data_IF_145676950442
#
_entry.id   IF_145676950442
#
_cell.length_a   1.000
_cell.length_b   1.000
_cell.length_c   1.000
_cell.angle_alpha   90.00
_cell.angle_beta   90.00
_cell.angle_gamma   90.00
#
_symmetry.space_group_name_H-M   'P 1'
#
loop_
_entity.id
_entity.type
_entity.pdbx_description
1 polymer ?
#
# COMPACT_ATOMS: atom_id res chain seq x y z
N UNK A 1 38.55 49.80 16.77
CA UNK A 1 36.82 49.36 16.43
C UNK A 1 36.70 48.88 14.65
N UNK A 2 36.98 47.58 14.58
CA UNK A 2 35.84 46.30 15.42
C UNK A 2 36.80 44.96 15.44
N UNK A 3 36.14 44.03 16.57
CA UNK A 3 36.85 42.60 16.39
C UNK A 3 35.74 41.65 15.66
N UNK A 4 36.40 40.77 15.22
CA UNK A 4 35.51 39.69 14.64
C UNK A 4 35.79 38.42 15.36
N UNK A 5 34.67 37.73 15.87
CA UNK A 5 34.23 36.22 16.65
C UNK A 5 35.04 35.02 16.29
N UNK A 6 35.36 34.64 17.42
CA UNK A 6 35.51 33.08 17.38
C UNK A 6 34.19 32.56 17.47
N UNK A 7 34.13 31.75 16.38
CA UNK A 7 33.14 30.55 16.82
C UNK A 7 33.65 29.15 17.43
N UNK A 8 32.99 28.81 18.81
CA UNK A 8 32.98 28.06 19.57
C UNK A 8 32.41 26.38 18.97
N UNK A 9 33.37 25.22 18.37
CA UNK A 9 33.13 24.30 18.23
C UNK A 9 32.57 23.12 19.60
N UNK A 10 31.81 23.33 20.16
CA UNK A 10 30.98 22.10 21.13
C UNK A 10 31.03 20.88 20.34
N UNK A 11 32.09 20.25 20.56
CA UNK A 11 31.97 19.32 20.20
C UNK A 11 31.00 18.28 21.55
N UNK A 12 30.40 17.70 21.31
CA UNK A 12 29.52 16.68 22.18
C UNK A 12 29.89 15.54 22.01
N UNK A 13 31.18 15.30 23.03
CA UNK A 13 31.51 13.71 23.37
C UNK A 13 30.54 12.96 24.45
N UNK A 14 30.30 11.99 23.75
CA UNK A 14 29.10 10.76 23.68
C UNK A 14 30.12 9.82 24.59
N UNK A 15 30.24 8.90 26.02
CA UNK A 15 31.30 8.73 26.69
C UNK A 15 30.69 7.34 25.81
N UNK A 16 31.95 6.17 25.46
CA UNK A 16 31.23 4.71 25.85
C UNK A 16 31.52 3.72 26.94
N UNK A 17 30.73 3.09 27.18
CA UNK A 17 31.59 2.58 28.52
C UNK A 17 31.92 1.15 28.34
N UNK A 18 33.11 1.05 28.09
CA UNK A 18 33.90 -0.04 28.11
C UNK A 18 34.34 -0.43 29.70
N UNK A 19 33.17 -1.15 30.34
CA UNK A 19 33.76 -1.85 31.98
C UNK A 19 34.06 -3.07 31.99
N UNK A 20 35.11 -3.69 31.14
CA UNK A 20 35.71 -5.22 32.00
C UNK A 20 35.22 -4.77 33.79
N UNK A 21 34.64 -5.74 34.09
CA UNK A 21 35.26 -6.23 35.36
C UNK A 21 34.96 -7.86 35.40
N UNK A 22 36.21 -8.27 35.30
CA UNK A 22 36.35 -9.96 35.66
C UNK A 22 35.72 -9.65 37.51
N UNK A 23 35.10 -11.14 37.95
CA UNK A 23 35.31 -11.93 39.29
C UNK A 23 34.75 -11.67 40.53
N UNK A 24 33.41 -11.86 40.53
CA UNK A 24 33.22 -12.61 42.19
C UNK A 24 32.18 -13.44 41.90
N UNK A 25 32.44 -14.60 41.97
CA UNK A 25 31.31 -15.73 42.88
C UNK A 25 31.22 -15.67 44.16
N UNK A 26 29.54 -15.16 44.31
CA UNK A 26 28.95 -15.39 45.75
C UNK A 26 27.69 -15.17 45.60
N UNK A 27 27.26 -16.17 45.96
CA UNK A 27 25.89 -17.02 46.15
C UNK A 27 25.32 -15.68 47.37
N UNK A 28 23.90 -15.62 46.64
CA UNK A 28 22.99 -15.68 48.02
C UNK A 28 21.86 -15.09 46.97
N UNK A 29 20.44 -15.59 46.78
CA UNK A 29 18.96 -15.16 46.80
C UNK A 29 18.72 -13.97 47.50
N UNK A 30 17.93 -12.85 46.51
CA UNK A 30 16.81 -12.15 46.86
C UNK A 30 15.85 -12.32 45.73
N UNK A 31 14.74 -12.85 45.79
CA UNK A 31 13.69 -13.25 45.12
C UNK A 31 12.82 -11.54 45.07
N UNK A 32 13.47 -10.75 44.25
CA UNK A 32 12.33 -9.80 43.72
C UNK A 32 11.68 -10.39 43.25
N UNK A 33 10.73 -10.75 43.16
CA UNK A 33 9.37 -10.84 42.35
C UNK A 33 9.46 -9.50 41.91
N UNK A 34 9.70 -8.90 41.03
CA UNK A 34 9.14 -7.51 40.63
C UNK A 34 7.93 -7.81 39.67
N UNK A 35 6.51 -7.72 40.17
CA UNK A 35 5.65 -8.25 39.41
C UNK A 35 5.58 -7.57 38.00
N UNK A 36 6.10 -9.07 37.06
CA UNK A 36 5.79 -8.66 35.62
C UNK A 36 4.09 -8.69 35.32
N UNK A 37 3.35 -7.47 35.78
CA UNK A 37 1.90 -7.48 35.25
C UNK A 37 2.41 -6.95 33.50
N UNK A 38 2.98 -7.58 32.51
CA UNK A 38 2.60 -7.34 31.75
C UNK A 38 1.44 -8.01 31.32
N UNK A 39 0.37 -7.19 31.09
CA UNK A 39 -0.61 -7.45 30.95
C UNK A 39 -1.24 -7.80 29.57
N UNK A 40 -2.03 -8.57 29.69
CA UNK A 40 -2.51 -9.85 28.51
C UNK A 40 -3.10 -8.86 28.18
N UNK A 41 -3.27 -7.82 27.58
CA UNK A 41 -4.91 -7.27 27.35
C UNK A 41 -5.10 -7.54 26.37
N UNK A 42 -4.42 -8.73 25.50
CA UNK A 42 -5.48 -9.45 24.31
C UNK A 42 -6.64 -10.30 24.85
N UNK A 43 -6.51 -10.46 26.24
CA UNK A 43 -7.85 -11.43 26.56
C UNK A 43 -9.09 -10.86 26.68
N UNK A 44 -8.92 -9.23 26.94
CA UNK A 44 -10.33 -8.25 26.56
C UNK A 44 -10.88 -8.10 25.38
N UNK A 45 -10.45 -8.38 24.36
CA UNK A 45 -10.84 -7.81 23.32
C UNK A 45 -11.97 -8.70 22.05
N UNK A 46 -13.34 -9.07 22.04
CA UNK A 46 -13.72 -10.14 21.37
C UNK A 46 -13.74 -10.41 20.19
N UNK A 47 -13.48 -11.34 19.74
CA UNK A 47 -13.07 -11.61 17.77
C UNK A 47 -13.81 -10.36 17.30
N UNK A 48 -15.17 -10.27 17.74
CA UNK A 48 -16.26 -9.41 16.49
C UNK A 48 -15.66 -7.86 17.08
N UNK A 49 -14.86 -7.51 17.89
CA UNK A 49 -14.57 -5.95 17.87
C UNK A 49 -12.97 -5.90 16.97
N UNK A 50 -12.51 -6.78 17.21
CA UNK A 50 -10.98 -6.73 16.35
C UNK A 50 -11.35 -6.95 14.65
N UNK A 51 -12.68 -7.76 14.52
CA UNK A 51 -12.96 -7.47 13.22
C UNK A 51 -14.07 -6.03 12.57
N UNK A 52 -14.08 -5.65 13.49
CA UNK A 52 -15.33 -4.14 13.00
C UNK A 52 -13.89 -3.07 13.24
N UNK A 53 -12.40 -2.88 13.79
CA UNK A 53 -11.78 -2.18 14.24
C UNK A 53 -10.88 -2.77 12.66
N UNK A 54 -10.54 -4.23 12.24
CA UNK A 54 -9.92 -4.32 10.82
C UNK A 54 -10.53 -3.50 9.90
N UNK A 55 -12.12 -3.93 9.90
CA UNK A 55 -12.91 -3.16 8.68
C UNK A 55 -12.88 -1.93 8.64
N UNK A 56 -12.54 -0.70 9.91
CA UNK A 56 -12.72 0.30 9.61
C UNK A 56 -11.02 0.95 9.17
N UNK A 57 -10.31 0.13 9.27
CA UNK A 57 -8.87 1.05 8.66
C UNK A 57 -8.60 0.93 7.56
N UNK A 58 -8.47 1.28 6.57
CA UNK A 58 -8.16 1.11 4.87
C UNK A 58 -7.01 0.41 5.07
N UNK A 59 -6.34 0.92 3.61
CA UNK A 59 -5.24 0.46 3.01
C UNK A 59 -3.99 0.48 3.74
N UNK A 60 -3.05 -0.64 3.81
CA UNK A 60 -2.14 -0.16 4.72
C UNK A 60 -1.30 0.88 4.18
N UNK A 61 -0.27 1.76 5.67
CA UNK A 61 -0.06 3.15 5.46
C UNK A 61 1.25 2.33 5.41
N UNK A 62 2.19 1.44 5.91
CA UNK A 62 3.21 0.89 5.92
C UNK A 62 4.23 -0.10 5.55
N UNK A 63 4.93 -0.43 5.25
CA UNK A 63 4.95 -1.51 4.93
C UNK A 63 6.46 -1.95 4.54
N UNK A 64 6.88 -3.42 5.66
CA UNK A 64 8.23 -3.75 5.73
C UNK A 64 8.20 -4.91 4.21
N UNK A 65 9.67 -4.67 4.19
CA UNK A 65 9.81 -5.52 3.17
C UNK A 65 10.34 -6.86 3.62
N UNK A 66 11.04 -7.78 2.18
CA UNK A 66 11.24 -9.05 2.73
C UNK A 66 12.93 -9.27 3.83
N UNK A 67 13.75 -8.06 3.80
CA UNK A 67 14.54 -7.81 5.08
C UNK A 67 13.97 -7.69 6.27
N UNK A 68 13.28 -7.92 6.40
CA UNK A 68 12.70 -7.59 7.91
C UNK A 68 12.44 -6.31 8.55
N UNK A 69 12.16 -6.13 9.99
CA UNK A 69 12.08 -5.12 10.62
C UNK A 69 13.64 -3.82 10.27
N UNK A 70 13.09 -2.94 10.62
CA UNK A 70 14.70 -1.58 10.65
C UNK A 70 14.18 -0.69 11.20
N UNK A 71 15.59 0.49 11.96
CA UNK A 71 15.14 1.35 12.63
C UNK A 71 14.29 2.62 11.86
N UNK A 72 14.40 2.62 10.44
CA UNK A 72 13.54 3.11 9.17
C UNK A 72 11.86 2.88 9.57
N UNK A 73 11.19 1.84 9.55
CA UNK A 73 10.31 1.44 9.95
C UNK A 73 9.79 1.77 11.44
N UNK A 74 10.78 1.46 12.53
CA UNK A 74 10.05 1.70 14.00
C UNK A 74 9.74 3.28 14.09
N UNK A 75 11.00 4.32 13.40
CA UNK A 75 10.86 6.03 13.46
C UNK A 75 9.19 5.92 12.99
N UNK A 76 8.84 5.80 11.19
CA UNK A 76 7.90 6.13 10.79
C UNK A 76 6.33 5.35 11.46
N UNK A 77 6.30 4.01 11.17
CA UNK A 77 5.58 3.59 12.50
C UNK A 77 5.22 4.42 14.00
N UNK A 78 6.50 5.27 14.69
CA UNK A 78 6.01 6.05 15.83
C UNK A 78 5.20 7.25 15.20
N UNK A 79 5.62 7.98 14.17
CA UNK A 79 5.05 8.85 13.66
C UNK A 79 3.50 9.08 12.99
N UNK A 80 3.28 7.51 12.10
CA UNK A 80 2.23 7.34 11.99
C UNK A 80 1.11 7.25 13.08
N UNK A 81 1.64 6.37 14.30
CA UNK A 81 0.67 6.30 15.73
C UNK A 81 0.54 7.38 16.30
N UNK A 82 1.49 8.81 15.95
CA UNK A 82 0.91 10.05 16.62
C UNK A 82 -0.60 10.68 16.04
N UNK A 83 -0.36 10.03 14.46
CA UNK A 83 -1.05 10.82 13.27
C UNK A 83 -2.60 10.32 13.72
N UNK A 84 -2.12 9.13 13.97
CA UNK A 84 -3.38 8.08 14.12
C UNK A 84 -3.51 6.75 14.82
N UNK A 85 -4.74 7.13 16.25
CA UNK A 85 -4.94 5.99 16.44
C UNK A 85 -4.93 4.32 16.25
N UNK A 86 -5.01 4.29 14.94
CA UNK A 86 -5.08 2.78 14.33
C UNK A 86 -4.22 2.73 12.90
N UNK A 87 -3.30 1.75 12.72
CA UNK A 87 -2.41 1.62 11.35
C UNK A 87 -2.65 0.17 10.91
N UNK A 88 -2.88 -0.40 9.63
CA UNK A 88 -2.54 -1.66 9.39
C UNK A 88 -0.82 -1.30 8.76
N UNK A 89 -0.23 -2.18 9.28
CA UNK A 89 0.88 -2.81 8.10
C UNK A 89 1.75 -3.54 7.76
N UNK A 90 2.09 -3.64 6.17
CA UNK A 90 2.17 -4.90 5.34
C UNK A 90 3.78 -5.48 5.77
N UNK A 91 3.65 -6.64 5.91
CA UNK A 91 4.71 -7.05 6.49
C UNK A 91 5.14 -8.66 5.50
N UNK A 92 6.10 -8.17 4.20
CA UNK A 92 6.37 -9.31 3.33
C UNK A 92 7.18 -10.30 3.41
N UNK A 93 7.32 -10.74 4.32
CA UNK A 93 7.78 -11.93 5.18
C UNK A 93 6.89 -13.30 4.14
N UNK A 94 7.55 -14.59 4.23
CA UNK A 94 6.95 -15.55 3.23
C UNK A 94 6.38 -16.46 4.53
N UNK A 95 6.81 -16.91 6.11
CA UNK A 95 6.11 -17.36 6.91
C UNK A 95 5.70 -16.44 7.86
N UNK A 96 4.73 -16.79 8.02
CA UNK A 96 3.96 -16.55 9.03
C UNK A 96 4.20 -16.37 10.95
N UNK A 97 5.28 -17.31 10.89
CA UNK A 97 5.67 -17.10 12.35
C UNK A 97 6.67 -15.81 12.05
N UNK A 98 7.40 -15.61 10.93
CA UNK A 98 8.20 -14.34 10.68
C UNK A 98 7.28 -12.66 10.80
N UNK A 99 6.34 -13.36 10.29
CA UNK A 99 5.42 -12.03 10.14
C UNK A 99 5.14 -11.27 11.45
N UNK A 100 4.73 -12.66 12.60
CA UNK A 100 4.34 -12.11 13.81
C UNK A 100 5.55 -11.72 14.65
N UNK A 101 6.38 -12.29 14.24
CA UNK A 101 8.09 -12.33 15.40
C UNK A 101 8.16 -10.85 14.88
N UNK A 102 8.37 -10.19 13.62
CA UNK A 102 8.20 -8.65 13.11
C UNK A 102 6.94 -7.85 13.44
N UNK A 103 5.83 -8.41 13.50
CA UNK A 103 4.73 -7.49 14.43
C UNK A 103 5.19 -7.59 16.01
N UNK A 104 5.69 -7.88 16.35
CA UNK A 104 5.91 -8.10 17.71
C UNK A 104 7.05 -7.23 18.06
N UNK A 105 8.35 -7.47 17.65
CA UNK A 105 9.35 -6.69 17.37
C UNK A 105 8.85 -5.16 17.00
N UNK A 106 8.02 -4.81 16.21
CA UNK A 106 7.65 -3.34 15.75
C UNK A 106 6.85 -2.38 17.27
N UNK A 107 6.33 -3.95 17.69
CA UNK A 107 5.44 -3.48 18.87
C UNK A 107 6.20 -2.94 19.96
N UNK A 108 6.88 -3.72 20.34
CA UNK A 108 7.77 -3.55 21.45
C UNK A 108 8.75 -2.44 21.08
N UNK A 109 9.01 -1.86 19.91
CA UNK A 109 10.00 -0.70 19.74
C UNK A 109 9.54 0.56 19.58
N UNK A 110 7.97 0.20 19.62
CA UNK A 110 7.49 1.81 19.36
C UNK A 110 6.17 1.92 20.23
N UNK A 111 6.55 0.88 21.52
CA UNK A 111 5.31 0.99 22.33
C UNK A 111 3.79 0.74 22.05
N UNK A 112 3.30 0.60 20.42
CA UNK A 112 2.79 -0.05 19.97
C UNK A 112 2.27 -1.12 20.92
N UNK A 113 0.25 -1.51 20.71
CA UNK A 113 -0.09 -2.53 21.00
C UNK A 113 -0.60 -3.19 19.26
N UNK A 114 -0.10 -4.53 19.30
CA UNK A 114 -0.21 -5.36 18.33
C UNK A 114 -1.92 -6.06 18.67
N UNK A 115 -2.74 -5.62 18.15
CA UNK A 115 -4.00 -6.25 17.99
C UNK A 115 -4.36 -7.64 17.32
N UNK A 116 -3.65 -7.67 16.04
CA UNK A 116 -4.27 -8.37 15.08
C UNK A 116 -3.37 -8.51 14.09
N UNK A 117 -3.00 -9.94 13.94
CA UNK A 117 -2.02 -10.32 12.45
C UNK A 117 -3.16 -11.35 11.39
N UNK A 118 -3.24 -10.95 10.26
CA UNK A 118 -4.18 -11.38 9.32
C UNK A 118 -3.26 -11.48 8.21
N UNK A 119 -2.61 -12.58 7.97
CA UNK A 119 -1.60 -12.86 6.77
C UNK A 119 -0.47 -12.35 6.68
N UNK A 120 -0.57 -11.31 5.47
CA UNK A 120 0.73 -10.65 5.84
C UNK A 120 0.59 -8.94 6.43
N UNK A 121 -0.70 -8.83 6.81
CA UNK A 121 -0.90 -7.59 7.56
C UNK A 121 -0.80 -7.53 8.96
N UNK A 122 -0.35 -6.61 9.65
CA UNK A 122 -1.06 -6.67 10.84
C UNK A 122 -1.51 -5.12 11.13
N UNK A 123 -2.06 -5.08 12.67
CA UNK A 123 -3.16 -4.12 12.64
C UNK A 123 -2.29 -3.63 14.03
N UNK A 124 -2.19 -2.55 13.89
CA UNK A 124 -1.66 -1.67 15.21
C UNK A 124 -2.63 -0.86 15.86
N UNK A 125 -2.48 -0.48 17.18
CA UNK A 125 -3.38 0.38 17.82
C UNK A 125 -2.02 1.67 18.77
N UNK A 126 -2.60 2.63 19.12
CA UNK A 126 -1.43 3.59 19.82
C UNK A 126 -1.59 2.84 21.42
N UNK A 127 -0.25 2.46 22.11
CA UNK A 127 -0.30 1.62 23.22
C UNK A 127 -1.00 1.94 24.28
N UNK A 128 -1.42 3.65 24.39
CA UNK A 128 -1.68 4.33 25.79
C UNK A 128 -3.61 4.49 25.53
N UNK A 129 -4.10 4.01 23.88
CA UNK A 129 -5.30 4.09 23.97
C UNK A 129 -5.92 3.04 24.11
N UNK A 130 -7.61 3.41 24.76
CA UNK A 130 -8.55 2.50 25.30
C UNK A 130 -9.34 2.20 23.82
N UNK A 131 -9.99 1.10 23.58
CA UNK A 131 -10.77 0.18 22.60
C UNK A 131 -11.23 1.07 22.69
N UNK A 132 -12.19 1.48 23.24
CA UNK A 132 -13.33 3.38 22.79
C UNK A 132 -12.83 4.10 22.05
N UNK A 133 -11.86 4.91 22.29
CA UNK A 133 -10.74 5.52 21.26
C UNK A 133 -10.54 4.62 19.64
N UNK A 134 -9.71 3.69 19.97
CA UNK A 134 -9.62 2.79 18.66
C UNK A 134 -10.77 2.61 17.74
N UNK A 135 -12.23 2.53 18.47
CA UNK A 135 -13.47 2.50 17.39
C UNK A 135 -13.68 3.34 17.00
N UNK A 136 -13.49 4.40 17.67
CA UNK A 136 -13.85 5.89 17.23
C UNK A 136 -13.06 6.50 16.17
N UNK A 137 -12.23 6.35 16.04
CA UNK A 137 -10.85 6.78 15.27
C UNK A 137 -11.13 5.36 13.95
N UNK A 138 -11.32 4.22 14.27
CA UNK A 138 -11.68 3.24 12.89
C UNK A 138 -12.91 3.95 12.35
N UNK A 139 -13.91 3.92 12.82
CA UNK A 139 -15.32 5.12 12.04
C UNK A 139 -14.52 6.06 11.39
N UNK A 140 -14.00 6.99 12.12
CA UNK A 140 -13.71 8.24 10.96
C UNK A 140 -12.90 7.79 9.94
N UNK A 141 -12.18 6.99 9.87
CA UNK A 141 -11.73 6.28 8.48
C UNK A 141 -11.89 6.12 7.80
N UNK A 142 -12.52 4.91 7.92
CA UNK A 142 -13.84 4.07 7.29
C UNK A 142 -14.65 5.09 6.24
N UNK A 143 -15.20 6.39 7.48
CA UNK A 143 -15.99 7.34 6.74
C UNK A 143 -15.55 7.51 5.56
N UNK A 144 -14.35 8.13 5.97
CA UNK A 144 -13.36 9.03 4.59
C UNK A 144 -13.08 8.57 3.97
N UNK A 145 -12.61 7.08 3.90
CA UNK A 145 -12.11 6.65 2.82
C UNK A 145 -13.77 6.02 1.67
N UNK A 146 -14.62 5.79 2.63
CA UNK A 146 -15.67 5.61 1.67
C UNK A 146 -16.57 7.15 1.07
N UNK A 147 -16.29 8.15 1.60
CA UNK A 147 -16.41 9.48 1.22
C UNK A 147 -15.30 9.79 -0.04
N UNK A 148 -13.72 9.81 -0.24
CA UNK A 148 -12.92 9.42 -1.07
C UNK A 148 -13.24 8.67 -2.24
N UNK A 149 -13.45 7.89 -1.96
CA UNK A 149 -13.76 6.57 -3.25
C UNK A 149 -15.36 7.57 -3.91
N UNK A 150 -16.37 7.64 -3.00
CA UNK A 150 -17.49 8.31 -3.85
C UNK A 150 -17.21 9.63 -4.31
N UNK A 151 -16.45 10.34 -3.66
CA UNK A 151 -15.83 11.90 -4.71
C UNK A 151 -14.71 11.13 -5.99
N UNK A 152 -14.09 10.82 -5.85
CA UNK A 152 -13.32 10.29 -6.86
C UNK A 152 -13.97 9.64 -7.97
N UNK A 153 -15.27 8.96 -7.91
CA UNK A 153 -16.42 8.17 -8.59
C UNK A 153 -17.01 9.14 -9.66
N UNK A 154 -17.48 10.06 -8.55
CA UNK A 154 -18.07 11.66 -8.95
C UNK A 154 -17.79 12.26 -9.98
N UNK A 155 -16.54 12.59 -9.32
CA UNK A 155 -15.09 13.15 -10.50
C UNK A 155 -15.23 12.48 -11.61
N UNK A 156 -14.79 11.48 -11.78
CA UNK A 156 -14.68 10.65 -13.12
C UNK A 156 -16.01 10.51 -13.51
N UNK A 157 -17.15 10.31 -13.08
CA UNK A 157 -18.83 10.47 -13.70
C UNK A 157 -19.01 12.16 -14.36
N UNK A 158 -18.02 12.96 -13.65
CA UNK A 158 -18.32 14.34 -13.87
C UNK A 158 -17.58 14.97 -14.92
N UNK A 159 -16.45 14.29 -15.21
CA UNK A 159 -15.86 14.98 -16.19
C UNK A 159 -15.61 14.12 -17.16
N UNK A 160 -16.13 13.11 -17.14
CA UNK A 160 -16.37 12.15 -18.31
C UNK A 160 -17.84 12.72 -19.05
N UNK A 161 -18.87 13.07 -18.25
CA UNK A 161 -20.34 13.84 -18.41
C UNK A 161 -19.88 15.51 -19.06
N UNK A 162 -18.83 16.05 -18.48
CA UNK A 162 -18.52 17.88 -19.14
C UNK A 162 -17.42 17.52 -19.43
N UNK A 163 -16.31 16.70 -19.42
CA UNK A 163 -15.28 16.70 -20.03
C UNK A 163 -15.56 16.63 -21.97
N UNK A 164 -15.65 17.71 -22.77
CA UNK A 164 -15.74 17.91 -24.04
C UNK A 164 -14.20 17.43 -24.32
N UNK A 165 -14.22 15.72 -24.24
CA UNK A 165 -12.85 15.36 -24.68
C UNK A 165 -13.34 14.82 -25.95
N UNK A 166 -12.64 15.68 -26.87
CA UNK A 166 -13.15 15.09 -28.66
C UNK A 166 -13.35 13.81 -29.08
N UNK A 167 -13.93 13.35 -29.52
CA UNK A 167 -14.04 11.81 -30.01
C UNK A 167 -13.04 11.67 -30.63
N UNK A 168 -12.38 10.63 -30.38
CA UNK A 168 -10.95 9.52 -30.90
C UNK A 168 -11.30 10.04 -32.13
N UNK A 169 -10.82 10.71 -32.66
CA UNK A 169 -11.05 9.94 -34.06
C UNK A 169 -9.79 9.33 -35.16
N UNK A 170 -10.63 7.88 -35.15
CA UNK A 170 -9.58 6.83 -35.55
C UNK A 170 -9.63 6.75 -37.06
N UNK A 171 -8.89 6.19 -38.03
CA UNK A 171 -8.45 6.05 -39.65
C UNK A 171 -10.04 5.50 -39.66
N UNK A 172 -10.10 5.63 -41.10
CA UNK A 172 -11.67 4.84 -41.21
C UNK A 172 -11.58 3.38 -41.21
N UNK A 173 -10.46 3.02 -41.81
CA UNK A 173 -10.02 1.60 -42.16
C UNK A 173 -10.12 0.85 -41.02
N UNK A 174 -8.95 1.40 -39.63
CA UNK A 174 -9.37 1.35 -37.99
C UNK A 174 -10.67 0.82 -37.70
N UNK A 175 -11.31 2.10 -37.79
CA UNK A 175 -12.87 2.33 -37.53
C UNK A 175 -13.58 0.94 -37.61
N UNK A 176 -13.55 0.93 -39.44
CA UNK A 176 -14.41 -0.14 -39.89
C UNK A 176 -14.10 -1.79 -39.28
N UNK A 177 -12.42 -2.30 -38.89
CA UNK A 177 -12.20 -2.91 -38.50
C UNK A 177 -12.80 -3.59 -37.53
N UNK A 178 -13.18 -2.31 -36.06
CA UNK A 178 -13.29 -2.31 -34.81
C UNK A 178 -15.04 -2.53 -34.85
N UNK A 179 -15.47 -2.29 -35.61
CA UNK A 179 -17.12 -2.05 -35.81
C UNK A 179 -17.44 -3.92 -36.13
N UNK A 180 -16.56 -4.04 -37.47
CA UNK A 180 -16.69 -5.45 -37.60
C UNK A 180 -16.29 -6.54 -36.87
N UNK A 181 -15.17 -5.92 -35.61
CA UNK A 181 -14.88 -7.41 -34.37
C UNK A 181 -15.97 -6.58 -33.39
N UNK A 182 -17.30 -5.93 -33.47
CA UNK A 182 -17.95 -5.72 -32.63
C UNK A 182 -19.41 -6.70 -33.01
N UNK A 183 -19.85 -6.24 -34.14
CA UNK A 183 -21.15 -7.09 -34.82
C UNK A 183 -20.80 -8.57 -34.93
N UNK A 184 -19.32 -8.99 -34.90
CA UNK A 184 -18.77 -10.50 -35.05
C UNK A 184 -18.99 -10.68 -33.43
N UNK A 185 -18.89 -10.06 -32.49
CA UNK A 185 -19.36 -10.14 -30.95
C UNK A 185 -17.74 -10.75 -30.14
N UNK A 186 -16.78 -10.42 -31.02
CA UNK A 186 -15.15 -10.57 -30.97
C UNK A 186 -15.00 -9.92 -29.53
N UNK A 187 -15.49 -8.61 -29.73
CA UNK A 187 -15.22 -7.17 -28.90
C UNK A 187 -16.63 -6.26 -28.35
N UNK A 188 -16.67 -5.96 -27.15
CA UNK A 188 -17.82 -4.91 -27.03
C UNK A 188 -17.51 -3.71 -27.16
N UNK A 189 -18.55 -2.78 -27.40
CA UNK A 189 -17.85 -1.53 -27.27
C UNK A 189 -17.42 -0.91 -25.95
N UNK A 190 -17.67 -1.23 -24.90
CA UNK A 190 -17.22 -0.92 -23.69
C UNK A 190 -15.62 -1.42 -23.12
N UNK A 191 -15.18 -2.61 -24.16
CA UNK A 191 -13.68 -3.62 -23.60
C UNK A 191 -13.16 -3.00 -23.68
N UNK A 192 -12.93 -1.75 -24.83
CA UNK A 192 -11.60 -1.17 -25.24
C UNK A 192 -11.59 0.34 -24.60
N UNK A 193 -10.70 0.43 -23.46
CA UNK A 193 -10.37 1.61 -22.69
C UNK A 193 -10.33 3.09 -23.75
N UNK A 194 -10.59 3.89 -23.15
CA UNK A 194 -10.10 4.94 -23.91
C UNK A 194 -8.66 5.45 -24.09
N UNK A 195 -7.60 5.01 -23.06
CA UNK A 195 -6.12 4.65 -23.58
C UNK A 195 -6.00 3.90 -24.66
N UNK A 196 -6.26 2.73 -25.26
CA UNK A 196 -6.33 1.62 -26.20
C UNK A 196 -6.43 3.05 -27.40
N UNK A 197 -7.75 3.18 -27.26
CA UNK A 197 -7.69 4.32 -28.22
C UNK A 197 -7.26 4.61 -28.73
N UNK A 198 -6.37 5.60 -28.13
CA UNK A 198 -5.78 6.87 -28.07
C UNK A 198 -4.81 6.02 -28.26
N UNK A 199 -4.45 4.93 -28.63
CA UNK A 199 -2.77 4.24 -28.82
C UNK A 199 -3.36 3.97 -30.10
N UNK A 200 -4.34 3.44 -30.60
CA UNK A 200 -4.72 2.67 -31.97
C UNK A 200 -4.49 3.87 -32.75
N UNK A 201 -5.49 5.22 -32.51
CA UNK A 201 -5.06 6.40 -33.39
C UNK A 201 -4.08 7.05 -33.86
N UNK A 202 -2.80 6.83 -32.61
CA UNK A 202 -1.58 6.78 -32.81
C UNK A 202 -0.63 6.11 -33.86
N UNK A 203 -1.12 5.25 -34.12
CA UNK A 203 -0.33 3.67 -34.47
C UNK A 203 -0.66 3.55 -36.12
N UNK A 204 0.35 3.39 -37.09
CA UNK A 204 0.27 3.51 -38.49
C UNK A 204 -0.99 2.42 -39.20
N UNK A 205 -1.70 2.94 -39.49
CA UNK A 205 -3.05 2.34 -40.58
C UNK A 205 -2.30 0.50 -40.69
N UNK A 206 -1.65 0.15 -41.30
CA UNK A 206 -0.94 -1.12 -41.70
C UNK A 206 -0.91 -2.11 -40.27
N UNK A 207 0.18 -1.74 -39.38
CA UNK A 207 0.38 -1.86 -37.99
C UNK A 207 -1.31 -2.43 -37.25
N UNK A 208 -1.67 -1.31 -36.93
CA UNK A 208 -2.93 -1.22 -36.01
C UNK A 208 -4.02 -2.17 -36.98
N UNK A 209 -4.00 -2.32 -38.36
CA UNK A 209 -5.09 -3.60 -38.93
C UNK A 209 -4.80 -4.66 -38.90
N UNK A 210 -3.39 -4.95 -38.59
CA UNK A 210 -2.22 -6.09 -38.40
C UNK A 210 -2.78 -6.96 -37.33
N UNK A 211 -3.11 -5.82 -36.14
CA UNK A 211 -3.40 -6.02 -34.40
C UNK A 211 -4.62 -6.74 -34.95
N UNK A 212 -5.45 -5.76 -35.49
CA UNK A 212 -7.08 -5.81 -34.78
C UNK A 212 -7.27 -7.13 -35.62
N UNK A 213 -6.73 -7.76 -36.84
CA UNK A 213 -7.25 -8.90 -37.77
C UNK A 213 -6.46 -9.59 -36.83
N UNK A 214 -5.24 -9.86 -36.34
CA UNK A 214 -4.82 -10.97 -35.13
C UNK A 214 -6.13 -11.15 -33.92
N UNK A 215 -6.61 -10.39 -33.73
CA UNK A 215 -7.55 -10.71 -32.62
C UNK A 215 -8.86 -11.63 -32.80
N UNK A 216 -9.22 -11.45 -34.61
CA UNK A 216 -9.86 -12.50 -34.84
C UNK A 216 -9.56 -14.06 -34.91
N UNK A 217 -7.95 -13.91 -35.21
CA UNK A 217 -7.72 -15.13 -35.11
C UNK A 217 -7.20 -15.74 -33.73
N UNK A 218 -7.36 -15.18 -32.75
CA UNK A 218 -6.79 -15.59 -31.76
C UNK A 218 -8.14 -15.53 -30.71
N UNK A 219 -8.36 -16.84 -29.93
CA UNK A 219 -9.47 -16.39 -28.78
C UNK A 219 -9.38 -15.89 -27.83
N UNK A 220 -10.32 -14.23 -28.08
CA UNK A 220 -10.24 -13.28 -27.42
C UNK A 220 -11.32 -13.48 -26.14
N UNK A 221 -11.97 -14.70 -26.62
CA UNK A 221 -12.53 -15.03 -25.42
C UNK A 221 -11.92 -15.06 -23.84
N UNK A 222 -10.45 -15.62 -24.41
CA UNK A 222 -9.68 -16.36 -23.29
C UNK A 222 -8.57 -15.29 -22.29
N UNK A 223 -8.83 -14.03 -23.01
CA UNK A 223 -8.18 -12.83 -22.87
C UNK A 223 -8.91 -12.09 -21.71
N UNK A 224 -8.35 -12.27 -20.47
CA UNK A 224 -9.11 -11.65 -19.21
C UNK A 224 -9.37 -10.22 -19.25
N UNK A 225 -8.33 -9.45 -20.04
CA UNK A 225 -8.34 -7.78 -20.28
C UNK A 225 -8.17 -7.46 -21.69
N UNK A 226 -8.99 -7.32 -22.78
CA UNK A 226 -8.33 -7.12 -23.94
C UNK A 226 -7.45 -5.66 -24.10
N UNK A 227 -8.07 -4.73 -23.01
CA UNK A 227 -7.56 -3.42 -23.70
C UNK A 227 -5.90 -3.56 -23.30
N UNK A 228 -5.93 -3.84 -22.09
CA UNK A 228 -4.27 -4.38 -21.66
C UNK A 228 -3.61 -5.33 -22.79
N UNK A 229 -3.44 -6.31 -23.52
CA UNK A 229 -3.76 -7.50 -24.63
C UNK A 229 -3.06 -6.33 -25.62
N UNK A 230 -3.89 -5.54 -25.87
CA UNK A 230 -4.27 -4.47 -27.25
C UNK A 230 -3.18 -3.64 -26.98
N UNK A 231 -3.15 -3.05 -25.43
CA UNK A 231 -2.00 -1.86 -25.60
C UNK A 231 -0.78 -2.40 -25.45
N UNK A 232 -0.06 -3.52 -25.60
CA UNK A 232 0.78 -4.51 -25.03
C UNK A 232 1.67 -4.83 -26.65
N UNK A 233 0.17 -5.19 -27.57
CA UNK A 233 0.84 -5.13 -28.79
C UNK A 233 1.28 -3.82 -29.54
N UNK A 234 0.67 -2.99 -29.33
CA UNK A 234 1.04 -1.84 -30.34
C UNK A 234 2.05 -1.18 -29.50
N UNK A 235 2.48 -1.13 -28.04
CA UNK A 235 3.49 -1.28 -27.74
C UNK A 235 4.84 -1.49 -28.38
N UNK A 236 4.74 -2.81 -28.46
CA UNK A 236 5.63 -4.08 -29.42
C UNK A 236 5.95 -3.37 -30.77
N UNK A 237 4.85 -3.01 -31.69
CA UNK A 237 5.14 -2.79 -33.13
C UNK A 237 5.84 -1.63 -33.07
N UNK A 238 5.26 -0.63 -32.44
CA UNK A 238 5.99 0.47 -32.13
C UNK A 238 7.46 0.82 -32.08
N UNK A 239 7.71 -0.26 -30.96
CA UNK A 239 9.51 -0.49 -30.49
C UNK A 239 9.77 -0.96 -31.82
N UNK A 240 9.14 -1.52 -32.63
CA UNK A 240 10.01 -2.39 -33.65
C UNK A 240 9.88 -1.18 -34.84
N UNK A 241 9.23 -0.43 -35.05
CA UNK A 241 9.06 0.50 -36.02
C UNK A 241 10.48 1.69 -36.01
N UNK A 242 10.50 1.91 -34.95
CA UNK A 242 12.07 2.59 -34.32
C UNK A 242 13.30 2.16 -34.60
#
# INVERSE_FOLDING_TARGET
>A
MQAQAAANSAFIFCPHPDAQVHGRLGAATDLRKQDDAATHIQDDISPSQLRSLWDGVGKPLLRVGKGGVQASHINSLRELLHSHALIKVQINQHDENQVNASGQELASQTCAKLLQVKGRTALFGQGSADLSVLRQSASQQGASAHQRASQQHLERVWHNANGVEEPIQLQPDVQAQLRFLNSAGVLLDDELDRKCLRVLSQTPQGPALTLLKGMNKSSMRAVRNKSAWLNSQCRRITAQAR
#
